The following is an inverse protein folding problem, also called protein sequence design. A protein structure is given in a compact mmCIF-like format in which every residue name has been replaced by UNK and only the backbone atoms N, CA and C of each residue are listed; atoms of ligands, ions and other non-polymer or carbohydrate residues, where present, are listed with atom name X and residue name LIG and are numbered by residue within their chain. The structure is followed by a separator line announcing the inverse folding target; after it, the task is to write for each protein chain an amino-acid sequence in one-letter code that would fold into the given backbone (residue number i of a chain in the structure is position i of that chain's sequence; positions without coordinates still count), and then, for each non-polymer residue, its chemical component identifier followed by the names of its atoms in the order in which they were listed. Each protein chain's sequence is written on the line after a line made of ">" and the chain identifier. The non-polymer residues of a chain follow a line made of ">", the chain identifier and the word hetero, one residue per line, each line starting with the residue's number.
data_IF_680606822923
#
_entry.id   IF_680606822923
#
_cell.length_a   1.000
_cell.length_b   1.000
_cell.length_c   1.000
_cell.angle_alpha   90.00
_cell.angle_beta   90.00
_cell.angle_gamma   90.00
#
_symmetry.space_group_name_H-M   'P 1'
#
loop_
_entity.id
_entity.type
_entity.pdbx_description
1 polymer ?
#
# COMPACT_ATOMS: atom_id res chain seq x y z
N UNK A 1 -17.85 1.83 -8.26
CA UNK A 1 -17.92 1.80 -7.44
C UNK A 1 -16.75 2.04 -6.70
N UNK A 2 -16.49 3.75 -6.34
CA UNK A 2 -14.94 3.95 -5.89
C UNK A 2 -15.43 3.99 -4.17
N UNK A 3 -14.40 3.76 -3.68
CA UNK A 3 -14.91 3.73 -1.60
C UNK A 3 -14.97 5.20 -1.65
N UNK A 4 -15.72 5.37 -0.79
CA UNK A 4 -16.32 6.91 -0.32
C UNK A 4 -15.12 7.43 0.73
N UNK A 5 -13.69 6.72 0.82
CA UNK A 5 -12.76 7.74 1.74
C UNK A 5 -11.54 8.63 1.31
N UNK A 6 -11.76 8.36 -0.33
CA UNK A 6 -10.44 9.39 -0.80
C UNK A 6 -10.79 10.88 -0.79
N UNK A 7 -12.26 11.31 -0.59
CA UNK A 7 -12.70 12.76 -0.21
C UNK A 7 -12.23 13.32 1.06
N UNK A 8 -11.02 13.96 1.23
CA UNK A 8 -11.24 15.10 1.77
C UNK A 8 -10.09 14.92 3.46
N UNK A 9 -8.54 14.26 2.74
CA UNK A 9 -8.02 14.31 4.13
C UNK A 9 -6.55 15.02 3.94
N UNK A 10 -7.12 16.49 3.46
CA UNK A 10 -5.79 17.69 3.04
C UNK A 10 -5.06 17.83 4.79
N UNK A 11 -5.67 17.73 5.67
CA UNK A 11 -4.85 17.73 6.94
C UNK A 11 -4.91 16.67 7.94
N UNK A 12 -3.72 15.92 8.43
CA UNK A 12 -3.71 14.72 8.84
C UNK A 12 -4.38 14.86 10.29
N UNK A 13 -4.11 15.88 11.05
CA UNK A 13 -4.32 16.24 12.27
C UNK A 13 -5.71 16.17 12.60
N UNK A 14 -6.84 16.25 11.59
CA UNK A 14 -8.15 16.49 11.59
C UNK A 14 -8.13 14.63 11.82
N UNK A 15 -8.14 13.76 10.85
CA UNK A 15 -8.19 12.60 10.87
C UNK A 15 -7.71 11.88 12.19
N UNK A 16 -6.38 12.59 12.66
CA UNK A 16 -6.04 11.62 14.23
C UNK A 16 -6.90 12.10 15.14
N UNK A 17 -7.31 13.13 15.43
CA UNK A 17 -8.51 14.00 16.20
C UNK A 17 -10.05 12.94 16.37
N UNK A 18 -10.17 12.48 14.90
CA UNK A 18 -11.67 11.37 14.81
C UNK A 18 -11.09 10.17 15.26
N UNK A 19 -9.71 9.54 15.27
CA UNK A 19 -9.87 7.89 15.96
C UNK A 19 -8.17 8.16 16.64
N UNK A 20 -8.36 8.89 17.76
CA UNK A 20 -7.12 9.35 18.77
C UNK A 20 -6.47 7.95 18.88
N UNK A 21 -7.18 6.42 19.54
CA UNK A 21 -6.84 5.17 19.96
C UNK A 21 -5.69 4.37 18.90
N UNK A 22 -6.49 4.38 17.55
CA UNK A 22 -5.80 3.33 16.75
C UNK A 22 -5.65 3.53 15.19
N UNK A 23 -4.71 4.97 15.77
CA UNK A 23 -4.97 5.54 14.14
C UNK A 23 -3.37 5.83 13.94
N UNK A 24 -3.06 5.72 12.74
CA UNK A 24 -1.30 6.39 12.09
C UNK A 24 -1.50 7.23 10.83
N UNK A 25 -0.62 7.66 10.54
CA UNK A 25 -0.67 9.23 9.37
C UNK A 25 0.34 8.92 8.72
N UNK A 26 0.79 8.75 7.36
CA UNK A 26 2.15 9.13 6.73
C UNK A 26 1.39 9.98 5.39
N UNK A 27 3.26 10.90 5.23
CA UNK A 27 2.96 11.70 4.40
C UNK A 27 3.81 11.63 3.68
N UNK A 28 3.71 11.53 2.02
CA UNK A 28 4.68 11.65 0.87
C UNK A 28 4.89 12.75 0.44
N UNK A 29 5.68 13.11 0.90
CA UNK A 29 5.90 14.99 0.74
C UNK A 29 5.04 16.02 0.77
N UNK A 30 4.88 16.82 -0.46
CA UNK A 30 3.66 17.27 -0.66
C UNK A 30 2.52 16.82 -1.34
N UNK A 31 2.88 15.43 -2.13
CA UNK A 31 2.00 14.93 -3.12
C UNK A 31 0.70 13.90 -2.09
N UNK A 32 0.79 13.37 -1.42
CA UNK A 32 -0.04 13.00 -0.55
C UNK A 32 0.18 12.39 1.19
N UNK A 33 -0.89 12.53 1.27
CA UNK A 33 -1.34 12.00 3.17
C UNK A 33 -2.02 10.26 3.01
N UNK A 34 -1.23 9.78 3.80
CA UNK A 34 -2.02 8.20 3.97
C UNK A 34 -2.58 7.83 5.51
N UNK A 35 -3.79 8.32 5.24
CA UNK A 35 -4.10 7.82 6.83
C UNK A 35 -4.87 6.75 7.18
N UNK A 36 -4.49 5.98 8.56
CA UNK A 36 -4.81 4.20 8.20
C UNK A 36 -5.35 4.48 10.17
N UNK A 37 -6.82 3.86 9.97
CA UNK A 37 -7.25 3.33 11.71
C UNK A 37 -6.71 1.92 11.28
N UNK A 38 -6.11 1.27 12.42
CA UNK A 38 -5.92 -0.33 12.44
C UNK A 38 -7.31 -0.71 12.77
N UNK A 39 -8.11 -2.06 12.41
CA UNK A 39 -9.34 -2.68 12.60
C UNK A 39 -9.08 -3.18 14.22
N UNK A 40 -10.35 -3.00 15.22
CA UNK A 40 -10.17 -3.50 16.38
C UNK A 40 -9.91 -4.96 16.73
N UNK A 41 -9.53 -5.59 15.09
CA UNK A 41 -9.30 -7.21 15.15
C UNK A 41 -8.07 -7.09 14.39
N UNK A 42 -6.92 -7.35 15.70
CA UNK A 42 -5.92 -7.62 15.28
C UNK A 42 -5.70 -8.53 13.57
N UNK A 43 -6.24 -9.48 14.01
CA UNK A 43 -6.41 -10.95 13.24
C UNK A 43 -7.16 -10.63 12.05
N UNK A 44 -6.73 -9.75 11.53
CA UNK A 44 -7.60 -9.77 9.37
C UNK A 44 -7.12 -11.21 8.89
N UNK A 45 -8.22 -11.78 8.29
CA UNK A 45 -7.53 -13.21 7.91
C UNK A 45 -6.70 -12.90 6.81
N UNK A 46 -6.68 -11.51 6.09
CA UNK A 46 -5.85 -10.96 5.25
C UNK A 46 -5.02 -10.42 5.85
N UNK A 47 -3.40 -10.67 5.13
CA UNK A 47 -2.11 -9.83 5.28
C UNK A 47 -2.18 -8.68 4.72
N UNK A 48 -1.81 -7.60 5.81
CA UNK A 48 -1.67 -6.24 5.39
C UNK A 48 -0.25 -5.90 4.68
N UNK A 49 0.31 -5.62 3.50
CA UNK A 49 1.86 -4.93 3.40
C UNK A 49 1.41 -3.76 3.01
N UNK A 50 2.61 -2.83 3.49
CA UNK A 50 2.93 -1.53 3.09
C UNK A 50 4.25 -1.07 2.64
N UNK A 51 4.30 -0.83 1.67
CA UNK A 51 5.55 -0.88 0.86
C UNK A 51 5.59 0.36 0.03
N UNK A 52 6.87 1.33 0.16
CA UNK A 52 7.27 1.97 -0.71
C UNK A 52 8.40 1.92 -1.56
N UNK A 53 8.49 2.05 -2.79
CA UNK A 53 10.02 2.24 -3.82
C UNK A 53 9.71 3.20 -4.71
N UNK A 54 10.72 3.69 -4.66
CA UNK A 54 11.21 4.99 -5.96
C UNK A 54 9.69 5.64 -6.22
N UNK A 55 9.79 6.54 -5.34
CA UNK A 55 8.39 7.28 -5.24
C UNK A 55 7.47 6.56 -5.52
N UNK A 56 7.02 5.34 -5.38
CA UNK A 56 5.61 4.52 -5.92
C UNK A 56 5.12 3.90 -4.23
N UNK A 57 4.09 4.15 -4.15
CA UNK A 57 3.95 3.73 -2.77
C UNK A 57 2.60 2.44 -2.90
N UNK A 58 2.73 1.31 -2.19
CA UNK A 58 1.52 0.24 -2.27
C UNK A 58 1.12 -0.28 -1.05
N UNK A 59 -0.28 -0.24 -0.96
CA UNK A 59 -1.06 -1.03 0.14
C UNK A 59 -1.66 -2.03 -0.04
N UNK A 60 -0.71 -2.94 -0.25
CA UNK A 60 -1.77 -4.19 -0.61
C UNK A 60 -2.15 -5.01 0.65
N UNK A 61 -3.17 -5.66 0.41
CA UNK A 61 -4.44 -6.92 0.79
C UNK A 61 -4.35 -7.85 0.59
N UNK A 62 -4.13 -8.86 1.39
CA UNK A 62 -4.24 -10.65 0.87
C UNK A 62 -2.94 -11.21 0.70
N UNK A 63 -2.83 -12.30 0.07
CA UNK A 63 -1.28 -12.88 -0.20
C UNK A 63 -1.91 -13.31 -1.86
N UNK A 64 -0.57 -13.43 -2.44
CA UNK A 64 -0.39 -14.58 -3.68
C UNK A 64 -0.26 -15.66 -3.88
N UNK A 65 -0.82 -16.20 -3.72
CA UNK A 65 -0.38 -18.02 -3.86
C UNK A 65 0.25 -18.46 -4.31
N UNK A 66 0.86 -17.52 -5.79
CA UNK A 66 1.57 -17.66 -7.03
C UNK A 66 3.14 -17.10 -7.03
N UNK A 67 2.91 -16.32 -5.52
CA UNK A 67 4.57 -14.81 -5.42
C UNK A 67 5.46 -15.51 -6.06
N UNK A 68 5.88 -16.60 -5.71
CA UNK A 68 7.01 -17.53 -6.00
C UNK A 68 7.26 -18.00 -7.46
N UNK A 69 6.57 -18.39 -7.87
CA UNK A 69 6.05 -18.32 -9.50
C UNK A 69 6.72 -16.72 -10.39
N UNK A 70 5.66 -16.15 -9.64
CA UNK A 70 5.81 -15.11 -10.76
C UNK A 70 7.29 -14.00 -10.16
N UNK A 71 7.59 -14.42 -9.37
CA UNK A 71 9.06 -13.58 -8.79
C UNK A 71 10.34 -14.42 -9.63
N UNK A 72 9.81 -15.80 -10.03
CA UNK A 72 10.62 -16.44 -10.52
C UNK A 72 10.66 -15.82 -12.00
N UNK A 73 10.01 -16.06 -13.00
CA UNK A 73 8.90 -15.75 -13.96
C UNK A 73 9.49 -14.45 -14.31
N UNK A 74 9.35 -13.12 -13.62
CA UNK A 74 9.84 -11.88 -13.79
C UNK A 74 11.55 -12.14 -13.71
N UNK A 75 11.86 -12.69 -13.18
CA UNK A 75 13.95 -12.60 -12.60
C UNK A 75 13.77 -11.46 -11.76
N UNK A 76 12.69 -11.54 -10.39
CA UNK A 76 12.39 -10.66 -9.33
C UNK A 76 13.71 -11.38 -8.40
N UNK A 77 14.17 -10.79 -7.47
CA UNK A 77 15.18 -11.22 -6.62
C UNK A 77 14.80 -12.07 -5.43
N UNK A 78 15.30 -12.80 -5.08
CA UNK A 78 14.68 -13.52 -3.42
C UNK A 78 14.45 -12.41 -2.58
N UNK A 79 13.36 -12.49 -2.01
CA UNK A 79 13.02 -11.68 -0.91
C UNK A 79 11.74 -10.62 -1.10
N UNK A 80 11.15 -10.39 -2.20
CA UNK A 80 10.16 -9.67 -2.73
C UNK A 80 8.54 -10.25 -2.35
N UNK A 81 8.63 -9.18 -1.36
CA UNK A 81 6.66 -9.44 -0.85
C UNK A 81 5.66 -8.75 -1.56
N UNK A 82 4.58 -9.39 -1.46
CA UNK A 82 3.43 -9.19 -2.46
C UNK A 82 3.37 -7.55 -2.94
N UNK A 83 3.86 -6.60 -2.10
CA UNK A 83 3.55 -5.19 -2.10
C UNK A 83 5.07 -4.80 -3.21
N UNK A 84 6.14 -5.81 -2.86
CA UNK A 84 7.43 -4.70 -3.77
C UNK A 84 6.86 -5.66 -5.19
N UNK A 85 6.08 -6.76 -5.09
CA UNK A 85 5.88 -7.22 -5.96
C UNK A 85 4.83 -6.80 -7.67
N UNK A 86 4.00 -5.82 -6.58
CA UNK A 86 3.28 -5.08 -7.33
C UNK A 86 3.32 -3.76 -7.68
N UNK A 87 4.43 -3.11 -6.98
CA UNK A 87 5.41 -2.33 -7.55
C UNK A 87 6.00 -1.94 -8.45
N UNK A 88 6.75 -3.44 -8.56
CA UNK A 88 7.66 -3.75 -9.96
C UNK A 88 7.03 -3.81 -10.57
N UNK A 89 5.62 -4.56 -11.05
CA UNK A 89 5.00 -4.77 -12.08
C UNK A 89 4.39 -3.77 -12.46
N UNK A 90 3.94 -2.84 -11.63
CA UNK A 90 3.70 -1.56 -12.28
C UNK A 90 4.43 -1.00 -12.36
N UNK A 91 5.78 -0.56 -12.25
CA UNK A 91 7.07 0.59 -13.07
C UNK A 91 7.13 -0.20 -14.02
N UNK A 92 7.16 -1.34 -14.58
CA UNK A 92 7.38 -1.97 -15.75
C UNK A 92 6.43 -1.40 -16.79
N UNK A 93 5.09 -2.11 -16.39
CA UNK A 93 4.05 -0.77 -17.23
C UNK A 93 3.94 0.63 -17.68
N UNK A 94 4.32 0.89 -16.52
CA UNK A 94 4.34 2.33 -17.14
C UNK A 94 5.57 2.92 -17.10
N UNK A 95 6.91 2.15 -17.35
CA UNK A 95 7.63 2.70 -18.30
C UNK A 95 7.39 2.25 -19.65
N UNK A 96 6.31 1.23 -19.99
CA UNK A 96 6.22 0.84 -21.46
C UNK A 96 5.22 1.75 -22.13
N UNK A 97 4.52 2.89 -21.62
CA UNK A 97 3.33 3.59 -22.19
C UNK A 97 3.92 5.04 -22.20
N UNK A 98 5.53 5.31 -22.23
CA UNK A 98 6.39 6.47 -22.46
C UNK A 98 7.41 6.26 -23.80
#
# INVERSE_FOLDING_TARGET
>A
MAPRSLSYLRKPSEFLSRHPHNTCSMSFGQAAVLGYVRPDRPFSVHQRLFCGHEDICCLFLGSLNNLNVLNKQYGLTKGTNEAMFVIEAYRTLRVSLV
#
